data_IF_530546543321
#
_entry.id   IF_530546543321
#
_cell.length_a   1.000
_cell.length_b   1.000
_cell.length_c   1.000
_cell.angle_alpha   90.00
_cell.angle_beta   90.00
_cell.angle_gamma   90.00
#
_symmetry.space_group_name_H-M   'P 1'
#
loop_
_entity.id
_entity.type
_entity.pdbx_description
1 polymer ?
#
# COMPACT_ATOMS: atom_id res chain seq x y z
N UNK A 1 -24.24 27.04 -18.56
CA UNK A 1 -24.05 26.36 -18.91
C UNK A 1 -23.17 25.41 -17.95
N UNK A 2 -24.15 24.57 -16.91
CA UNK A 2 -23.63 23.68 -16.45
C UNK A 2 -23.44 22.38 -16.31
N UNK A 3 -22.41 22.22 -17.49
CA UNK A 3 -22.84 20.57 -17.18
C UNK A 3 -22.80 19.67 -16.07
N UNK A 4 -23.40 18.66 -15.68
CA UNK A 4 -23.21 17.69 -14.29
C UNK A 4 -21.85 17.05 -14.52
N UNK A 5 -21.13 17.32 -13.54
CA UNK A 5 -19.84 16.72 -13.49
C UNK A 5 -20.12 15.07 -12.86
N UNK A 6 -20.30 14.52 -14.09
CA UNK A 6 -20.20 12.91 -13.35
C UNK A 6 -19.27 12.56 -12.33
N UNK A 7 -19.87 12.59 -11.02
CA UNK A 7 -18.65 11.84 -10.12
C UNK A 7 -18.28 10.68 -10.33
N UNK A 8 -17.23 10.07 -10.38
CA UNK A 8 -16.51 9.00 -11.20
C UNK A 8 -17.05 8.04 -10.56
N UNK A 9 -17.57 7.22 -10.47
CA UNK A 9 -18.58 6.10 -10.08
C UNK A 9 -17.37 4.79 -9.79
N UNK A 10 -16.23 5.30 -9.89
CA UNK A 10 -15.29 4.34 -8.96
C UNK A 10 -13.98 5.28 -8.43
N UNK A 11 -13.24 5.15 -7.13
CA UNK A 11 -12.31 5.69 -6.97
C UNK A 11 -11.21 4.92 -6.16
N UNK A 12 -10.25 5.16 -6.15
CA UNK A 12 -9.03 4.07 -5.87
C UNK A 12 -8.77 4.82 -4.37
N UNK A 13 -8.04 3.93 -3.54
CA UNK A 13 -7.17 4.49 -2.83
C UNK A 13 -6.07 2.96 -2.51
N UNK A 14 -5.10 3.66 -1.75
CA UNK A 14 -3.66 3.17 -1.12
C UNK A 14 -4.01 2.24 -0.03
N UNK A 15 -4.02 0.75 -0.55
CA UNK A 15 -3.35 0.01 1.13
C UNK A 15 -2.00 -0.02 1.47
N UNK A 16 -1.67 0.27 2.08
CA UNK A 16 -0.03 -0.82 2.59
C UNK A 16 -0.12 -1.56 3.95
N UNK A 17 0.22 -2.69 3.65
CA UNK A 17 0.71 -3.68 4.57
C UNK A 17 1.60 -3.55 5.19
N UNK A 18 1.91 -3.67 6.38
CA UNK A 18 3.17 -3.63 7.17
C UNK A 18 3.50 -4.89 7.95
N UNK A 19 5.11 -5.98 7.83
CA UNK A 19 4.89 -7.01 7.91
C UNK A 19 5.83 -7.42 8.75
N UNK A 20 5.98 -7.67 10.12
CA UNK A 20 7.51 -7.89 10.49
C UNK A 20 7.80 -9.15 10.41
N UNK A 21 8.70 -9.43 10.51
CA UNK A 21 9.02 -10.96 11.05
C UNK A 21 10.71 -11.33 11.49
N UNK A 22 10.50 -11.84 12.65
CA UNK A 22 11.87 -12.40 13.62
C UNK A 22 12.46 -13.73 13.93
N UNK A 23 13.19 -13.81 13.56
CA UNK A 23 14.25 -15.50 12.90
C UNK A 23 13.28 -16.09 12.05
N UNK A 24 12.70 -15.03 10.79
CA UNK A 24 11.91 -15.65 9.58
C UNK A 24 10.34 -16.04 10.07
N UNK A 25 10.18 -15.75 11.62
CA UNK A 25 8.78 -15.79 11.63
C UNK A 25 7.97 -14.42 11.31
N UNK A 26 6.86 -14.55 11.27
CA UNK A 26 5.84 -13.31 10.94
C UNK A 26 5.36 -13.13 12.59
N UNK A 27 5.99 -12.31 12.80
CA UNK A 27 5.41 -11.51 14.28
C UNK A 27 4.45 -10.44 14.43
N UNK A 28 4.44 -9.77 13.10
CA UNK A 28 3.26 -8.61 13.37
C UNK A 28 3.21 -8.18 11.98
N UNK A 29 1.57 -8.32 11.75
CA UNK A 29 1.25 -7.29 10.34
C UNK A 29 -0.06 -6.81 10.48
N UNK A 30 -0.01 -5.67 9.67
CA UNK A 30 -0.78 -4.61 9.87
C UNK A 30 -1.20 -4.14 8.19
N UNK A 31 -2.59 -3.44 8.21
CA UNK A 31 -2.95 -2.98 7.09
C UNK A 31 -3.40 -1.71 7.34
N UNK A 32 -3.00 -0.31 6.59
CA UNK A 32 -3.63 1.20 6.91
C UNK A 32 -3.66 1.12 5.21
N UNK A 33 -4.73 1.68 5.66
CA UNK A 33 -5.68 2.53 3.96
C UNK A 33 -4.87 3.73 4.08
N UNK A 34 -4.54 4.13 3.24
CA UNK A 34 -4.08 6.06 3.26
C UNK A 34 -5.54 6.94 2.87
N UNK A 35 -4.79 7.77 3.58
CA UNK A 35 -6.49 8.99 3.11
C UNK A 35 -6.32 9.34 2.34
N UNK A 36 -5.81 9.11 1.11
CA UNK A 36 -5.91 9.46 0.10
C UNK A 36 -6.83 9.07 -1.14
N UNK A 37 -7.73 10.26 -1.45
CA UNK A 37 -8.95 9.54 -2.46
C UNK A 37 -8.02 9.39 -3.99
N UNK A 38 -8.42 8.76 -5.14
CA UNK A 38 -7.94 9.23 -6.01
C UNK A 38 -8.68 8.78 -6.83
N UNK A 39 -9.18 9.65 -8.22
CA UNK A 39 -9.89 9.83 -9.54
C UNK A 39 -9.86 8.31 -10.43
N UNK A 40 -8.68 8.42 -10.80
CA UNK A 40 -7.56 7.66 -11.79
C UNK A 40 -6.81 6.62 -10.83
N UNK A 41 -7.06 5.31 -11.13
CA UNK A 41 -5.72 4.03 -10.75
C UNK A 41 -4.23 4.51 -11.16
N UNK A 42 -4.02 5.16 -12.51
CA UNK A 42 -2.58 5.68 -12.78
C UNK A 42 -2.16 6.81 -12.10
N UNK A 43 -3.08 7.87 -10.75
CA UNK A 43 -2.49 8.80 -9.90
C UNK A 43 -2.47 7.63 -9.23
N UNK A 44 -2.89 6.99 -8.48
CA UNK A 44 -2.45 6.40 -7.73
C UNK A 44 -1.45 5.34 -6.97
N UNK A 45 -1.11 4.81 -8.10
CA UNK A 45 0.24 3.97 -8.65
C UNK A 45 1.22 5.53 -9.31
N UNK A 46 0.90 6.53 -9.42
CA UNK A 46 1.84 7.39 -9.48
C UNK A 46 2.60 7.69 -8.02
N UNK A 47 1.77 7.71 -6.97
CA UNK A 47 1.90 8.02 -5.45
C UNK A 47 2.13 7.04 -4.96
N UNK A 48 2.51 5.76 -5.21
CA UNK A 48 2.91 4.56 -5.17
C UNK A 48 4.69 4.67 -5.52
N UNK A 49 4.98 5.07 -6.52
CA UNK A 49 6.07 4.73 -6.87
C UNK A 49 6.99 6.33 -6.61
N UNK A 50 6.41 6.93 -6.59
CA UNK A 50 7.22 8.13 -5.57
C UNK A 50 7.23 8.05 -4.19
N UNK A 51 6.39 7.23 -3.52
CA UNK A 51 6.54 6.85 -1.96
C UNK A 51 7.73 5.72 -1.95
N UNK A 52 7.62 5.08 -2.74
CA UNK A 52 8.48 4.20 -3.15
C UNK A 52 9.81 4.12 -3.31
N UNK A 53 10.13 5.31 -4.40
CA UNK A 53 11.66 6.23 -4.79
C UNK A 53 12.47 6.92 -3.31
N UNK A 54 11.31 7.69 -2.83
CA UNK A 54 11.57 8.22 -1.78
C UNK A 54 12.22 7.69 0.13
N UNK A 55 11.32 6.43 -0.10
CA UNK A 55 11.95 5.57 0.86
C UNK A 55 13.40 4.62 0.75
N UNK A 56 13.42 4.70 -0.46
CA UNK A 56 14.68 4.17 -1.07
C UNK A 56 16.11 5.04 -1.02
N UNK A 57 15.56 5.95 -1.22
CA UNK A 57 16.58 7.32 -1.62
C UNK A 57 16.60 7.31 -0.13
N UNK A 58 15.76 8.02 0.85
CA UNK A 58 15.54 8.52 2.03
C UNK A 58 15.85 7.58 3.13
N UNK A 59 15.41 6.80 3.16
CA UNK A 59 15.18 5.57 4.32
C UNK A 59 15.98 4.31 4.20
N UNK A 60 16.09 3.82 5.37
CA UNK A 60 17.18 2.02 4.88
C UNK A 60 16.13 1.29 4.80
N UNK A 61 15.33 1.36 3.58
CA UNK A 61 14.87 0.32 2.70
C UNK A 61 15.35 0.48 1.38
N UNK A 62 14.98 -1.40 1.19
CA UNK A 62 15.49 -2.16 -0.53
C UNK A 62 14.36 -2.83 -1.09
N UNK A 63 14.46 -2.74 -2.02
CA UNK A 63 13.89 -3.68 -2.64
C UNK A 63 13.44 -5.00 -2.05
N UNK A 64 12.09 -5.79 -2.02
CA UNK A 64 12.11 -6.94 -1.17
C UNK A 64 12.50 -8.03 -2.07
N UNK A 65 12.97 -9.03 -1.89
CA UNK A 65 13.45 -10.32 -2.76
C UNK A 65 12.71 -11.03 -2.17
N UNK A 66 10.95 -11.03 -1.41
CA UNK A 66 9.85 -11.61 -1.16
C UNK A 66 8.78 -11.17 -2.18
N UNK A 67 8.40 -12.01 -3.68
CA UNK A 67 7.84 -11.86 -4.37
C UNK A 67 6.21 -11.00 -3.62
N UNK A 68 5.54 -10.95 -2.84
CA UNK A 68 4.75 -10.18 -2.22
C UNK A 68 4.80 -9.52 -1.60
N UNK A 69 5.68 -8.20 -1.55
CA UNK A 69 6.17 -7.34 -0.73
C UNK A 69 7.24 -6.35 -1.45
N UNK A 70 6.84 -5.17 -1.69
CA UNK A 70 8.08 -4.40 -2.39
C UNK A 70 8.89 -3.77 -1.83
N UNK A 71 9.23 -3.65 -0.25
CA UNK A 71 10.13 -3.29 0.01
C UNK A 71 10.89 -4.11 1.18
N UNK A 72 11.54 -3.80 1.70
CA UNK A 72 12.14 -4.46 3.00
C UNK A 72 12.83 -4.04 3.68
N UNK A 73 13.27 -3.72 5.27
CA UNK A 73 14.36 -3.02 5.96
C UNK A 73 14.78 -3.78 7.10
N UNK A 74 15.77 -3.81 6.92
CA UNK A 74 16.83 -5.18 7.80
C UNK A 74 16.83 -3.74 9.42
N UNK A 75 16.80 -4.63 10.51
CA UNK A 75 17.17 -4.25 11.81
C UNK A 75 18.71 -4.49 11.68
N UNK A 76 19.21 -4.16 12.83
CA UNK A 76 21.14 -4.42 12.94
C UNK A 76 20.95 -5.91 13.38
N UNK A 77 20.06 -6.43 14.50
CA UNK A 77 19.89 -8.06 14.61
C UNK A 77 20.08 -8.78 13.88
N UNK A 78 19.91 -8.40 12.14
CA UNK A 78 19.45 -9.28 11.25
C UNK A 78 18.13 -10.53 10.97
N UNK A 79 17.58 -10.68 11.84
CA UNK A 79 16.45 -11.27 12.46
C UNK A 79 14.91 -10.95 12.25
N UNK A 80 15.31 -9.43 12.46
CA UNK A 80 13.70 -8.77 12.74
C UNK A 80 13.48 -7.86 11.56
N UNK A 81 13.13 -8.46 10.46
CA UNK A 81 13.04 -7.66 9.31
C UNK A 81 11.40 -7.23 8.94
N UNK A 82 10.95 -6.08 8.20
CA UNK A 82 10.06 -5.02 7.97
C UNK A 82 9.92 -4.97 6.68
N UNK A 83 9.04 -5.52 6.45
CA UNK A 83 8.77 -5.52 4.91
C UNK A 83 7.13 -4.60 4.72
N UNK A 84 6.88 -3.81 3.82
CA UNK A 84 6.14 -3.22 3.05
C UNK A 84 5.47 -3.95 1.74
N UNK A 85 4.18 -3.87 1.57
CA UNK A 85 3.51 -3.87 0.14
C UNK A 85 2.47 -2.63 0.13
N UNK A 86 2.69 -2.62 -0.92
CA UNK A 86 1.46 -1.43 -1.60
C UNK A 86 0.74 -2.59 -2.60
N UNK A 87 -1.09 -2.06 -2.18
CA UNK A 87 -1.82 -2.18 -3.61
C UNK A 87 -2.71 -1.47 -3.40
N UNK A 88 -3.61 -1.16 -4.61
CA UNK A 88 -4.41 -0.08 -5.47
C UNK A 88 -5.77 -1.07 -5.30
N UNK A 89 -6.70 -0.30 -4.35
CA UNK A 89 -8.12 -0.60 -4.03
C UNK A 89 -9.02 -0.35 -4.97
N UNK A 90 -9.61 -0.66 -5.84
CA UNK A 90 -11.07 0.05 -6.07
C UNK A 90 -12.22 0.19 -5.33
N UNK A 91 -12.74 1.33 -5.20
CA UNK A 91 -13.93 1.89 -4.17
C UNK A 91 -14.85 2.31 -5.34
N UNK A 92 -15.89 0.92 -5.71
CA UNK A 92 -17.36 1.34 -6.61
C UNK A 92 -18.47 2.23 -5.80
N UNK A 93 -18.44 3.08 -6.03
CA UNK A 93 -19.86 3.82 -5.41
C UNK A 93 -21.14 2.87 -5.55
N UNK A 94 -21.64 2.37 -4.79
CA UNK A 94 -22.31 1.61 -4.54
C UNK A 94 -22.15 -0.20 -3.71
N UNK A 95 -20.77 -0.81 -4.23
CA UNK A 95 -20.36 -2.00 -3.02
C UNK A 95 -19.96 -0.83 -1.70
N UNK A 96 -20.75 -1.27 -0.29
CA UNK A 96 -20.07 -1.25 0.61
C UNK A 96 -19.27 -2.10 0.53
N UNK A 97 -18.33 -2.08 1.99
CA UNK A 97 -17.53 -2.65 2.38
C UNK A 97 -18.02 -4.12 2.47
N UNK A 98 -17.38 -5.61 1.51
CA UNK A 98 -17.20 -6.72 1.48
C UNK A 98 -15.79 -7.04 0.84
N UNK A 99 -15.06 -7.77 1.68
CA UNK A 99 -14.93 -8.42 2.55
C UNK A 99 -13.78 -8.58 3.60
N UNK A 100 -14.32 -8.54 5.37
CA UNK A 100 -13.13 -8.90 6.09
C UNK A 100 -13.69 -10.45 5.60
N UNK A 101 -12.75 -11.72 5.58
CA UNK A 101 -13.06 -13.05 5.26
C UNK A 101 -12.16 -13.94 6.58
N UNK A 102 -12.70 -13.73 7.91
CA UNK A 102 -12.34 -14.85 8.93
C UNK A 102 -11.93 -15.78 8.36
#
# INVERSE_FOLDING_TARGET
MDFPTLKPTETYRIRVTVAIYRDHILSYKNEVIIPSEYCRRTEARAHIQKEISERLLHSNFFRSTRPDYDLVRYTEEATCNTFLRYRILSLKSGEGLIKERI
#
